data_IF_572316512803
#
_entry.id   IF_572316512803
#
_cell.length_a   1.000
_cell.length_b   1.000
_cell.length_c   1.000
_cell.angle_alpha   90.00
_cell.angle_beta   90.00
_cell.angle_gamma   90.00
#
_symmetry.space_group_name_H-M   'P 1'
#
loop_
_entity.id
_entity.type
_entity.pdbx_description
1 polymer ?
#
# COMPACT_ATOMS: atom_id res chain seq x y z
N UNK A 1 -14.94 -6.29 7.87
CA UNK A 1 -13.55 -6.08 7.22
C UNK A 1 -13.52 -6.07 5.56
N UNK A 2 -14.26 -6.04 5.02
CA UNK A 2 -14.16 -5.73 3.49
C UNK A 2 -13.89 -4.29 3.36
N UNK A 3 -15.50 -3.89 3.95
CA UNK A 3 -16.08 -2.24 3.64
C UNK A 3 -14.91 -1.33 4.23
N UNK A 4 -14.35 -1.56 5.64
CA UNK A 4 -13.60 -0.93 6.26
C UNK A 4 -12.23 -0.79 4.90
N UNK A 5 -11.83 -2.26 4.31
CA UNK A 5 -10.64 -1.97 3.00
C UNK A 5 -11.31 -1.33 1.93
N UNK A 6 -12.01 -1.10 2.08
CA UNK A 6 -12.45 -0.80 0.40
C UNK A 6 -13.62 0.27 0.73
N UNK A 7 -13.44 1.76 1.01
CA UNK A 7 -14.21 2.66 1.34
C UNK A 7 -14.76 3.32 0.39
N UNK A 8 -14.11 3.17 -0.95
CA UNK A 8 -15.00 3.43 -1.74
C UNK A 8 -16.12 2.43 -2.75
N UNK A 9 -15.86 1.22 -2.43
CA UNK A 9 -17.21 0.36 -2.58
C UNK A 9 -18.42 0.86 -1.77
N UNK A 10 -19.51 0.58 -2.45
CA UNK A 10 -20.96 0.55 -1.72
C UNK A 10 -20.93 -0.56 -1.00
N UNK A 11 -21.69 -1.22 -0.48
CA UNK A 11 -21.91 -2.22 0.14
C UNK A 11 -23.56 -2.06 0.47
N UNK A 12 -24.38 -2.98 -0.12
CA UNK A 12 -26.12 -2.82 0.16
C UNK A 12 -26.59 -4.10 0.82
N UNK A 13 -27.01 -4.03 2.06
CA UNK A 13 -27.99 -5.57 2.24
C UNK A 13 -28.98 -5.61 1.90
N UNK A 14 -29.77 -6.61 1.39
CA UNK A 14 -31.43 -6.81 1.13
C UNK A 14 -31.89 -7.68 2.26
N UNK A 15 -32.56 -7.70 3.27
CA UNK A 15 -33.41 -8.60 3.64
C UNK A 15 -35.03 -9.15 3.05
N UNK A 16 -34.93 -10.57 2.08
CA UNK A 16 -35.89 -11.04 1.97
C UNK A 16 -36.13 -12.32 1.82
N UNK A 17 -36.90 -12.51 2.69
CA UNK A 17 -37.25 -14.08 3.15
C UNK A 17 -37.82 -14.92 2.20
N UNK A 18 -37.99 -14.45 0.95
CA UNK A 18 -38.65 -15.26 -0.12
C UNK A 18 -37.25 -15.60 -1.50
N UNK A 19 -36.03 -15.19 -0.94
CA UNK A 19 -35.32 -14.89 -2.05
C UNK A 19 -34.22 -15.48 -1.18
N UNK A 20 -33.76 -16.59 -1.77
CA UNK A 20 -32.24 -17.14 -1.33
C UNK A 20 -31.01 -16.46 -0.98
N UNK A 21 -30.58 -16.65 -0.17
CA UNK A 21 -28.88 -15.76 -0.11
C UNK A 21 -28.10 -15.41 -1.13
N UNK A 22 -28.17 -14.27 -2.26
CA UNK A 22 -27.24 -14.26 -2.91
C UNK A 22 -26.13 -12.75 -2.99
N UNK A 23 -24.89 -13.08 -3.64
CA UNK A 23 -24.63 -12.20 -3.69
C UNK A 23 -24.40 -11.49 -5.30
N UNK A 24 -24.29 -9.93 -5.37
CA UNK A 24 -24.12 -9.58 -6.39
C UNK A 24 -23.52 -8.39 -6.56
N UNK A 25 -22.75 -8.51 -7.64
CA UNK A 25 -21.43 -7.40 -7.72
C UNK A 25 -21.73 -6.55 -9.05
N UNK A 26 -21.36 -5.20 -8.79
CA UNK A 26 -21.54 -4.33 -10.14
C UNK A 26 -20.20 -3.70 -10.28
N UNK A 27 -19.60 -4.22 -11.52
CA UNK A 27 -18.24 -3.15 -11.73
C UNK A 27 -18.51 -2.60 -12.81
N UNK A 28 -17.73 -1.55 -12.83
CA UNK A 28 -17.51 -0.21 -13.62
C UNK A 28 -17.46 -0.21 -15.02
N UNK A 29 -17.28 -1.53 -15.31
CA UNK A 29 -17.58 -2.26 -17.22
C UNK A 29 -18.90 -2.43 -17.06
N UNK A 30 -20.13 -2.45 -16.49
CA UNK A 30 -21.47 -2.51 -16.27
C UNK A 30 -21.28 -3.92 -16.73
N UNK A 31 -20.36 -5.01 -16.07
CA UNK A 31 -20.69 -6.52 -16.07
C UNK A 31 -21.65 -6.03 -14.52
N UNK A 32 -22.15 -7.29 -14.47
CA UNK A 32 -23.09 -7.69 -13.48
C UNK A 32 -22.92 -9.64 -13.01
N UNK A 33 -22.18 -9.63 -11.83
CA UNK A 33 -22.14 -10.67 -11.50
C UNK A 33 -22.48 -11.21 -10.35
N UNK A 34 -23.77 -12.51 -10.13
CA UNK A 34 -24.73 -12.85 -9.73
C UNK A 34 -24.30 -14.50 -8.74
N UNK A 35 -24.11 -14.19 -7.40
CA UNK A 35 -22.97 -15.50 -7.09
C UNK A 35 -24.48 -15.56 -5.73
N UNK A 36 -24.90 -17.10 -6.08
CA UNK A 36 -24.92 -18.30 -5.01
C UNK A 36 -24.82 -18.51 -3.93
N UNK A 37 -25.32 -17.78 -2.91
CA UNK A 37 -24.45 -18.32 -1.24
C UNK A 37 -25.11 -19.11 -0.22
N UNK A 38 -26.30 -20.08 -1.21
CA UNK A 38 -27.25 -20.64 -0.26
C UNK A 38 -26.52 -22.08 1.04
N UNK A 39 -25.38 -22.42 -0.09
CA UNK A 39 -24.90 -23.51 0.53
C UNK A 39 -23.68 -23.63 0.69
N UNK A 40 -23.18 -22.20 1.19
CA UNK A 40 -21.51 -22.24 1.06
C UNK A 40 -21.22 -21.53 2.56
N UNK A 41 -20.37 -22.04 3.14
CA UNK A 41 -20.05 -21.11 4.49
C UNK A 41 -19.11 -19.64 4.36
N UNK A 42 -18.98 -18.81 5.28
CA UNK A 42 -18.01 -17.51 5.35
C UNK A 42 -16.81 -17.33 4.97
N UNK A 43 -16.10 -18.35 4.98
CA UNK A 43 -14.88 -18.35 3.95
C UNK A 43 -14.44 -18.60 2.63
N UNK A 44 -15.79 -19.63 2.36
CA UNK A 44 -15.25 -20.05 0.79
C UNK A 44 -16.14 -18.62 -0.27
N UNK A 45 -17.31 -18.07 0.68
CA UNK A 45 -17.63 -16.81 0.20
C UNK A 45 -16.86 -15.74 -0.20
N UNK A 46 -15.75 -15.58 0.52
CA UNK A 46 -14.69 -14.48 0.70
C UNK A 46 -14.13 -15.28 0.17
N UNK A 47 -13.32 -16.05 -0.03
CA UNK A 47 -12.67 -16.78 -1.33
C UNK A 47 -12.75 -17.07 -2.41
N UNK A 48 -14.62 -16.73 -2.86
CA UNK A 48 -15.05 -16.63 -4.40
C UNK A 48 -14.55 -15.27 -4.79
N UNK A 49 -15.44 -14.29 -3.67
CA UNK A 49 -15.10 -12.72 -3.83
C UNK A 49 -13.62 -12.40 -4.12
N UNK A 50 -12.62 -12.85 -3.43
CA UNK A 50 -11.23 -12.84 -3.80
C UNK A 50 -10.82 -12.84 -4.98
N UNK A 51 -11.18 -14.37 -5.18
CA UNK A 51 -10.63 -15.13 -6.82
C UNK A 51 -10.99 -14.08 -7.83
N UNK A 52 -12.37 -13.54 -7.95
CA UNK A 52 -13.02 -12.70 -8.66
C UNK A 52 -12.72 -11.26 -8.85
N UNK A 53 -12.54 -10.73 -7.46
CA UNK A 53 -12.09 -9.06 -7.27
C UNK A 53 -11.12 -9.02 -6.86
N UNK A 54 -10.71 -9.53 -6.42
CA UNK A 54 -8.99 -9.18 -5.76
C UNK A 54 -7.98 -8.77 -6.81
N UNK A 55 -6.72 -7.90 -7.09
CA UNK A 55 -5.96 -7.60 -7.48
C UNK A 55 -5.09 -8.68 -7.47
N UNK A 56 -4.09 -9.00 -8.53
CA UNK A 56 -3.46 -10.40 -8.31
C UNK A 56 -2.63 -9.99 -7.26
N UNK A 57 -1.56 -10.92 -6.92
CA UNK A 57 -0.84 -10.27 -5.52
C UNK A 57 0.78 -9.87 -6.18
N UNK A 58 0.72 -9.59 -7.65
CA UNK A 58 1.91 -9.00 -8.88
C UNK A 58 1.43 -7.61 -8.42
N UNK A 59 0.08 -7.08 -8.70
CA UNK A 59 -0.27 -5.65 -9.11
C UNK A 59 -0.20 -5.23 -7.39
N UNK A 60 -0.74 -5.96 -6.31
CA UNK A 60 -0.56 -5.32 -5.42
C UNK A 60 0.85 -4.93 -4.84
N UNK A 61 2.09 -5.21 -5.04
CA UNK A 61 3.59 -5.00 -4.86
C UNK A 61 4.05 -4.46 -5.90
N UNK A 62 3.55 -4.39 -6.87
CA UNK A 62 3.81 -3.11 -8.03
C UNK A 62 3.05 -1.65 -7.50
N UNK A 63 2.18 -1.62 -6.71
CA UNK A 63 1.23 -0.67 -6.40
C UNK A 63 2.21 -0.13 -5.38
N UNK A 64 2.35 -0.90 -4.30
CA UNK A 64 3.52 -0.42 -3.38
C UNK A 64 5.09 -0.34 -3.41
N UNK A 65 5.20 -0.65 -5.04
CA UNK A 65 6.54 -0.29 -5.43
C UNK A 65 6.41 1.04 -5.93
N UNK A 66 5.57 1.27 -6.49
CA UNK A 66 5.04 2.84 -7.03
C UNK A 66 4.49 3.75 -5.92
N UNK A 67 3.70 3.65 -4.98
CA UNK A 67 3.70 4.15 -3.76
C UNK A 67 5.00 5.08 -3.24
N UNK A 68 5.83 4.73 -3.90
CA UNK A 68 7.31 5.54 -3.49
C UNK A 68 7.98 5.57 -2.77
N UNK A 69 7.84 4.30 -1.45
CA UNK A 69 8.39 3.72 -0.27
C UNK A 69 9.84 3.28 -0.65
N UNK A 70 10.27 3.79 -1.75
CA UNK A 70 11.53 3.14 -1.66
C UNK A 70 12.80 3.12 -0.67
N UNK A 71 13.22 2.02 -0.54
CA UNK A 71 14.31 1.59 0.76
C UNK A 71 15.98 2.29 0.27
N UNK A 72 15.77 3.01 -0.82
CA UNK A 72 17.24 4.24 -0.66
C UNK A 72 16.63 5.31 -0.77
N UNK A 73 15.47 5.65 -0.58
CA UNK A 73 14.92 7.24 -0.13
C UNK A 73 15.80 7.56 1.04
N UNK A 74 15.72 9.02 1.05
CA UNK A 74 16.41 9.74 2.68
C UNK A 74 15.50 10.83 2.98
N UNK A 75 15.30 11.05 4.14
CA UNK A 75 14.48 12.20 4.67
C UNK A 75 13.03 11.53 5.87
N UNK A 76 12.39 12.76 6.39
CA UNK A 76 11.20 12.19 7.07
C UNK A 76 10.23 11.28 6.41
N UNK A 77 10.32 10.20 7.34
CA UNK A 77 9.00 9.07 6.80
C UNK A 77 9.99 7.79 6.37
N UNK A 78 11.37 8.20 6.27
CA UNK A 78 12.27 7.21 5.44
C UNK A 78 13.09 6.21 6.78
N UNK A 79 13.56 5.35 6.23
CA UNK A 79 14.03 4.42 7.32
C UNK A 79 15.82 5.17 7.70
N UNK A 80 16.29 6.38 6.75
CA UNK A 80 17.41 7.29 7.05
C UNK A 80 16.95 8.28 6.86
N UNK A 81 17.58 9.35 7.89
CA UNK A 81 17.05 10.81 7.91
C UNK A 81 18.64 11.28 6.40
N UNK A 82 19.62 10.91 6.64
CA UNK A 82 20.92 11.42 5.94
C UNK A 82 21.69 10.38 5.88
N UNK A 83 22.31 10.70 4.43
CA UNK A 83 23.60 9.23 4.22
C UNK A 83 24.56 9.48 4.91
N UNK A 84 25.01 10.63 5.86
CA UNK A 84 25.86 10.29 6.88
C UNK A 84 25.09 9.38 8.26
N UNK A 85 24.14 8.35 8.65
CA UNK A 85 24.09 7.75 9.16
C UNK A 85 24.41 6.04 8.42
N UNK A 86 24.76 6.46 7.60
CA UNK A 86 25.25 4.91 6.77
C UNK A 86 26.96 4.90 7.12
N UNK A 87 27.58 3.77 7.98
CA UNK A 87 28.82 3.63 8.19
C UNK A 87 29.94 3.66 6.63
N UNK A 88 30.84 4.28 6.28
CA UNK A 88 31.87 4.04 5.33
C UNK A 88 31.45 5.48 4.87
N UNK A 89 30.35 6.49 5.43
CA UNK A 89 30.38 7.87 4.46
C UNK A 89 30.85 8.94 5.38
N UNK A 90 31.06 9.73 4.97
CA UNK A 90 31.12 11.39 5.31
C UNK A 90 30.21 11.61 6.76
N UNK A 91 31.04 12.05 7.62
CA UNK A 91 30.10 12.20 8.87
C UNK A 91 29.49 13.79 8.85
N UNK A 92 28.13 13.79 9.66
CA UNK A 92 27.51 15.39 9.43
C UNK A 92 28.39 16.45 10.51
N UNK A 93 28.60 17.30 9.68
CA UNK A 93 29.43 18.37 10.87
C UNK A 93 29.63 18.80 11.85
N UNK A 94 27.81 18.62 12.22
CA UNK A 94 26.73 18.82 13.48
C UNK A 94 27.09 18.01 14.36
N UNK A 95 27.69 16.61 13.94
CA UNK A 95 27.86 15.58 15.11
C UNK A 95 29.10 15.15 15.88
N UNK A 96 29.77 15.53 14.70
CA UNK A 96 31.40 15.41 14.92
C UNK A 96 32.11 16.48 14.10
N UNK A 97 32.70 17.23 15.52
CA UNK A 97 32.85 18.70 15.18
C UNK A 97 34.96 18.14 14.55
N UNK A 98 34.86 17.28 13.75
CA UNK A 98 36.51 16.72 13.37
C UNK A 98 36.13 17.54 12.62
N UNK A 99 37.35 18.36 11.49
CA UNK A 99 37.77 19.46 10.61
C UNK A 99 37.88 18.50 9.44
N UNK A 100 36.82 18.69 8.59
CA UNK A 100 36.78 17.97 7.06
C UNK A 100 38.54 17.79 6.62
N UNK A 101 38.31 16.75 5.40
CA UNK A 101 39.78 16.49 5.32
C UNK A 101 39.48 17.65 4.43
N UNK A 102 39.23 18.22 3.59
CA UNK A 102 38.93 19.58 2.78
C UNK A 102 38.08 20.53 3.61
N UNK A 103 39.05 22.01 3.69
CA UNK A 103 38.13 22.99 4.11
C UNK A 103 36.69 23.35 3.27
N UNK A 104 35.51 23.78 3.59
CA UNK A 104 34.74 23.49 2.68
C UNK A 104 34.40 25.01 1.43
N UNK A 105 34.20 24.64 0.43
CA UNK A 105 34.80 25.47 -1.07
C UNK A 105 34.30 26.94 -0.55
N UNK A 106 33.38 27.21 0.35
CA UNK A 106 33.13 28.45 0.69
C UNK A 106 34.11 29.42 1.50
N UNK A 107 34.92 29.08 1.80
CA UNK A 107 36.22 29.83 3.15
C UNK A 107 37.48 29.90 2.02
N UNK A 108 37.30 29.85 0.91
CA UNK A 108 38.53 29.95 -0.29
C UNK A 108 38.38 30.85 -1.39
N UNK A 109 36.64 30.83 -1.69
CA UNK A 109 36.01 31.57 -2.62
C UNK A 109 35.02 32.75 -2.15
N UNK A 110 35.86 33.66 -1.30
CA UNK A 110 35.08 35.01 -1.37
C UNK A 110 36.15 36.40 -2.14
#
# INVERSE_FOLDING_TARGET
QLQYHNPSCQFVYFINPKIGPMIRMYLNDKTDITYDASNQNASQILEFVRKKLALDEFEIVQMEILSGKRSASFGIGHKMWCICERPGQIQCPSRNCSPRPHPPWNKYHK
#
